data_IF_764110655744
#
_entry.id   IF_764110655744
#
_cell.length_a   1.000
_cell.length_b   1.000
_cell.length_c   1.000
_cell.angle_alpha   90.00
_cell.angle_beta   90.00
_cell.angle_gamma   90.00
#
_symmetry.space_group_name_H-M   'P 1'
#
loop_
_entity.id
_entity.type
_entity.pdbx_description
1 polymer ?
#
# COMPACT_ATOMS: atom_id res chain seq x y z
N UNK A 1 17.38 16.04 -22.77
CA UNK A 1 16.86 15.54 -21.55
C UNK A 1 15.13 14.98 -21.80
N UNK A 2 14.73 13.67 -21.62
CA UNK A 2 13.86 13.24 -22.00
C UNK A 2 12.73 13.58 -21.36
N UNK A 3 11.78 14.06 -20.98
CA UNK A 3 10.16 14.97 -20.74
C UNK A 3 9.24 13.51 -20.21
N UNK A 4 10.24 12.82 -19.90
CA UNK A 4 9.05 11.50 -20.01
C UNK A 4 9.05 10.51 -18.82
N UNK A 5 10.50 10.92 -17.70
CA UNK A 5 10.44 10.09 -16.56
C UNK A 5 9.77 11.36 -15.48
N UNK A 6 8.42 11.19 -15.51
CA UNK A 6 7.93 11.44 -13.89
C UNK A 6 8.48 11.25 -12.82
N UNK A 7 8.74 12.04 -12.14
CA UNK A 7 9.70 11.88 -10.90
C UNK A 7 8.89 10.78 -9.85
N UNK A 8 9.83 10.45 -9.03
CA UNK A 8 9.31 9.67 -8.12
C UNK A 8 8.19 10.17 -7.00
N UNK A 9 7.97 11.18 -6.86
CA UNK A 9 7.41 11.94 -6.14
C UNK A 9 6.12 11.86 -6.89
N UNK A 10 5.59 12.11 -8.38
CA UNK A 10 4.66 11.94 -9.11
C UNK A 10 3.62 10.35 -8.70
N UNK A 11 4.31 9.78 -8.31
CA UNK A 11 3.79 8.22 -8.34
C UNK A 11 2.75 8.16 -7.31
N UNK A 12 1.42 7.91 -8.20
CA UNK A 12 0.05 8.19 -6.83
C UNK A 12 0.35 7.01 -5.35
N UNK A 13 0.26 7.37 -4.08
CA UNK A 13 0.97 6.47 -3.29
C UNK A 13 -0.05 5.09 -2.83
N UNK A 14 -1.16 4.98 -3.82
CA UNK A 14 -1.97 3.80 -3.72
C UNK A 14 -1.58 3.26 -5.19
N UNK A 15 -0.53 3.09 -6.40
CA UNK A 15 -0.44 2.11 -7.11
C UNK A 15 0.93 1.81 -6.93
N UNK A 16 1.56 1.50 -5.71
CA UNK A 16 2.86 0.49 -5.24
C UNK A 16 2.02 0.78 -4.34
N UNK A 17 3.16 -0.69 -3.84
CA UNK A 17 3.58 -1.52 -2.28
C UNK A 17 4.58 -0.28 -1.33
N UNK A 18 4.07 0.20 0.11
CA UNK A 18 5.13 1.02 0.33
C UNK A 18 6.00 0.32 1.24
N UNK A 19 5.77 -0.85 1.05
CA UNK A 19 7.09 -1.35 1.78
C UNK A 19 7.77 -2.28 0.98
N UNK A 20 7.36 -2.44 -0.49
CA UNK A 20 7.88 -3.53 -1.26
C UNK A 20 8.16 -2.65 -2.31
N UNK A 21 7.75 -1.22 -2.59
CA UNK A 21 7.89 -0.71 -3.77
C UNK A 21 7.26 -1.58 -5.10
N UNK A 22 6.78 -2.46 -5.16
CA UNK A 22 6.24 -2.96 -6.34
C UNK A 22 4.71 -2.90 -6.75
N UNK A 23 4.75 -2.35 -8.08
CA UNK A 23 3.20 -2.25 -8.65
C UNK A 23 2.55 -2.90 -7.69
N UNK A 24 1.29 -2.23 -7.47
CA UNK A 24 -0.15 -2.79 -7.55
C UNK A 24 -1.57 -3.18 -8.52
N UNK A 25 -0.74 -2.78 -9.30
CA UNK A 25 -2.46 -3.15 -10.52
C UNK A 25 -1.98 -4.69 -10.87
N UNK A 26 -3.21 -4.84 -10.97
CA UNK A 26 -3.47 -6.25 -11.52
C UNK A 26 -3.06 -7.53 -10.29
N UNK A 27 -2.75 -6.73 -8.97
CA UNK A 27 -2.99 -7.48 -7.61
C UNK A 27 -3.82 -6.88 -6.29
N UNK A 28 -4.24 -7.62 -5.58
CA UNK A 28 -4.73 -7.60 -4.43
C UNK A 28 -4.51 -6.25 -3.58
N UNK A 29 -4.83 -5.34 -3.26
CA UNK A 29 -4.07 -4.39 -2.69
C UNK A 29 -5.36 -3.95 -1.25
N UNK A 30 -4.24 -3.49 -0.35
CA UNK A 30 -4.90 -3.27 1.11
C UNK A 30 -4.69 -2.63 1.32
N UNK A 31 -5.55 -1.65 2.51
CA UNK A 31 -5.09 -0.01 3.12
C UNK A 31 -5.34 -1.31 4.54
N UNK A 32 -3.71 -0.95 5.43
CA UNK A 32 -3.45 -1.34 6.43
C UNK A 32 -3.29 -0.24 7.57
N UNK A 33 -4.60 -0.47 8.77
CA UNK A 33 -4.34 1.11 9.99
C UNK A 33 -3.66 0.31 11.17
N UNK A 34 -2.74 1.14 11.36
CA UNK A 34 -2.13 0.48 12.99
C UNK A 34 -2.50 1.77 13.75
N UNK A 35 -3.28 0.72 14.45
CA UNK A 35 -3.53 1.81 16.30
C UNK A 35 -3.07 1.69 17.60
N UNK A 36 -2.99 2.26 18.26
CA UNK A 36 -2.28 2.22 19.91
C UNK A 36 -3.18 3.22 20.62
N UNK A 37 -4.33 2.12 21.37
CA UNK A 37 -5.16 2.37 21.98
C UNK A 37 -6.12 3.31 21.42
N UNK A 38 -6.73 3.03 20.50
CA UNK A 38 -7.76 3.46 19.54
C UNK A 38 -7.26 5.25 18.69
N UNK A 39 -6.17 5.48 18.55
CA UNK A 39 -5.30 6.10 18.37
C UNK A 39 -4.32 5.72 16.50
N UNK A 40 -4.82 6.32 15.86
CA UNK A 40 -4.44 5.91 14.28
C UNK A 40 -2.81 6.25 14.31
N UNK A 41 -1.85 5.71 14.59
CA UNK A 41 -0.22 5.97 14.13
C UNK A 41 -0.16 6.24 12.65
N UNK A 42 -0.29 5.41 12.10
CA UNK A 42 0.15 5.53 10.39
C UNK A 42 -0.93 4.44 9.67
N UNK A 43 -0.64 4.63 8.10
CA UNK A 43 -1.84 3.89 7.02
C UNK A 43 -0.75 3.88 6.12
N UNK A 44 -1.05 2.33 5.94
CA UNK A 44 -0.18 2.16 4.29
C UNK A 44 -1.43 1.00 3.45
N UNK A 45 -0.53 1.48 1.81
CA UNK A 45 -1.12 0.97 1.37
C UNK A 45 -0.40 -0.58 0.97
N UNK A 46 -0.69 -1.66 0.92
CA UNK A 46 0.09 -2.97 0.66
C UNK A 46 -0.46 -3.64 -0.12
N UNK A 47 0.56 -4.83 -0.84
CA UNK A 47 0.26 -5.85 -1.34
C UNK A 47 -0.45 -7.18 -0.26
N UNK A 48 -1.28 -8.15 -0.49
CA UNK A 48 -1.31 -9.05 0.37
C UNK A 48 0.02 -9.86 1.37
N UNK A 49 0.86 -10.03 0.31
CA UNK A 49 2.02 -10.34 1.29
C UNK A 49 2.82 -9.44 2.16
N UNK A 50 2.65 -8.44 1.98
CA UNK A 50 3.36 -7.02 2.75
C UNK A 50 2.04 -7.13 3.92
N UNK A 51 1.17 -7.34 3.77
CA UNK A 51 -0.33 -6.66 4.71
C UNK A 51 0.28 -7.52 5.96
N UNK A 52 0.39 -9.25 5.24
CA UNK A 52 0.41 -10.26 6.57
C UNK A 52 1.70 -9.87 7.51
N UNK A 53 2.77 -9.26 6.71
CA UNK A 53 4.28 -8.94 7.46
C UNK A 53 3.31 -7.71 8.29
N UNK A 54 2.75 -6.58 8.24
CA UNK A 54 2.23 -5.27 8.74
C UNK A 54 1.99 -6.23 10.50
N UNK A 55 0.56 -6.73 9.81
CA UNK A 55 -0.09 -7.77 10.92
C UNK A 55 0.69 -8.29 11.58
N UNK A 56 1.78 -9.44 11.34
CA UNK A 56 2.38 -9.33 12.35
C UNK A 56 3.90 -8.86 12.83
N UNK A 57 3.93 -7.74 12.54
CA UNK A 57 5.19 -6.73 13.31
C UNK A 57 4.05 -5.84 14.54
N UNK A 58 3.25 -5.52 14.15
CA UNK A 58 1.34 -4.61 14.83
C UNK A 58 1.45 -5.83 15.89
N UNK A 59 1.23 -6.74 15.74
CA UNK A 59 0.86 -7.78 16.67
C UNK A 59 2.13 -8.48 17.69
N UNK A 60 2.72 -8.09 17.43
CA UNK A 60 4.34 -8.16 18.19
C UNK A 60 4.60 -7.22 18.97
N UNK A 61 4.25 -5.83 18.34
CA UNK A 61 4.72 -4.56 18.81
C UNK A 61 3.27 -4.10 19.92
N UNK A 62 2.30 -5.01 20.17
CA UNK A 62 1.17 -4.94 20.48
C UNK A 62 -0.28 -3.60 20.12
N UNK A 63 0.09 -3.43 18.99
CA UNK A 63 -0.53 -2.88 18.07
C UNK A 63 -1.41 -3.29 17.17
N UNK A 64 -3.09 -2.70 17.44
CA UNK A 64 -4.27 -3.33 17.12
C UNK A 64 -4.10 -2.81 15.36
N UNK A 65 -4.45 -3.86 14.05
CA UNK A 65 -4.63 -3.42 12.72
C UNK A 65 -6.00 -3.83 12.55
N UNK A 66 -6.26 -2.39 11.41
CA UNK A 66 -7.70 -2.26 10.61
C UNK A 66 -7.27 -2.59 9.53
N UNK A 67 -7.89 -3.49 8.59
CA UNK A 67 -7.12 -4.10 7.31
C UNK A 67 -8.34 -3.56 6.75
N UNK A 68 -8.61 -3.52 4.96
CA UNK A 68 -9.65 -2.99 4.52
C UNK A 68 -8.83 -3.22 3.15
N UNK A 69 -9.70 -4.56 2.14
CA UNK A 69 -9.45 -4.97 0.43
C UNK A 69 -9.85 -3.73 0.39
N UNK A 70 -8.94 -3.08 -0.82
CA UNK A 70 -9.17 -1.83 -1.75
C UNK A 70 -9.69 -2.66 -2.64
N UNK A 71 -10.41 -1.46 -3.71
CA UNK A 71 -10.64 -2.18 -5.07
C UNK A 71 -9.68 -2.41 -6.06
N UNK A 72 -9.49 -3.28 -6.75
CA UNK A 72 -8.81 -3.50 -7.37
C UNK A 72 -8.49 -2.38 -8.63
N UNK A 73 -7.36 -1.87 -9.03
CA UNK A 73 -6.71 -0.78 -9.57
C UNK A 73 -6.95 -1.06 -11.10
N UNK A 74 -8.18 -0.79 -11.79
CA UNK A 74 -8.14 -0.66 -13.39
C UNK A 74 -6.64 -0.94 -13.77
N UNK A 75 -6.54 -2.09 -14.57
CA UNK A 75 -5.39 -1.78 -15.39
C UNK A 75 -6.14 -1.28 -16.56
N UNK A 76 -5.72 0.21 -15.75
CA UNK A 76 -5.21 0.97 -16.89
C UNK A 76 -4.52 0.80 -18.61
N UNK A 77 -5.20 0.08 -19.47
CA UNK A 77 -4.45 -0.55 -20.49
C UNK A 77 -3.78 1.10 -20.76
N UNK A 78 -2.64 1.46 -20.48
CA UNK A 78 -2.08 2.80 -20.68
C UNK A 78 -1.19 1.59 -22.07
N UNK A 79 -2.14 2.20 -23.55
CA UNK A 79 -2.02 1.67 -24.27
C UNK A 79 -1.13 3.09 -24.57
N UNK A 80 0.05 2.55 -25.32
CA UNK A 80 1.07 3.35 -25.57
C UNK A 80 0.62 4.20 -26.86
#
# INVERSE_FOLDING_TARGET
MSPWVRPWWWRKPREFCDLCNRSLYGVKRYRVVVRLNGVELFRVYVCERCRLRVREWARRKGFRTRTKRMPDLPEEHYFF
#
